data_IF_280299431623
#
_entry.id   IF_280299431623
#
_cell.length_a   1.000
_cell.length_b   1.000
_cell.length_c   1.000
_cell.angle_alpha   90.00
_cell.angle_beta   90.00
_cell.angle_gamma   90.00
#
_symmetry.space_group_name_H-M   'P 1'
#
loop_
_entity.id
_entity.type
_entity.pdbx_description
1 polymer ?
#
# COMPACT_ATOMS: atom_id res chain seq x y z
N UNK A 1 85.41 36.31 15.55
CA UNK A 1 83.71 36.10 16.95
C UNK A 1 82.33 35.81 16.49
N UNK A 2 82.21 34.89 17.03
CA UNK A 2 80.73 34.23 16.91
C UNK A 2 79.65 33.57 15.49
N UNK A 3 80.48 32.15 15.75
CA UNK A 3 79.86 31.54 14.76
C UNK A 3 79.19 30.41 15.56
N UNK A 4 79.43 30.45 17.56
CA UNK A 4 78.51 29.48 17.99
C UNK A 4 77.54 30.21 18.75
N UNK A 5 76.86 31.63 18.29
CA UNK A 5 75.71 32.02 18.75
C UNK A 5 74.56 31.80 17.65
N UNK A 6 75.33 31.35 16.60
CA UNK A 6 73.87 30.69 15.54
C UNK A 6 73.93 29.43 15.63
N UNK A 7 74.63 28.70 16.02
CA UNK A 7 74.13 27.26 16.32
C UNK A 7 73.28 26.65 17.41
N UNK A 8 73.74 27.75 18.80
CA UNK A 8 72.78 27.51 19.33
C UNK A 8 70.82 27.97 19.99
N UNK A 9 71.03 28.92 18.87
CA UNK A 9 69.70 28.86 18.23
C UNK A 9 68.53 28.14 17.49
N UNK A 10 69.38 27.50 16.70
CA UNK A 10 68.59 26.45 15.75
C UNK A 10 68.30 25.48 16.67
N UNK A 11 69.47 25.10 17.56
CA UNK A 11 68.59 23.95 18.65
C UNK A 11 67.28 23.91 19.45
N UNK A 12 67.20 25.46 19.72
CA UNK A 12 66.14 25.84 20.59
C UNK A 12 64.62 25.57 19.96
N UNK A 13 64.87 25.66 18.20
CA UNK A 13 63.16 25.25 17.64
C UNK A 13 63.36 24.49 17.16
N UNK A 14 64.11 23.19 16.84
CA UNK A 14 63.84 21.93 16.53
C UNK A 14 62.90 21.23 17.38
N UNK A 15 62.58 21.14 18.71
CA UNK A 15 61.82 20.57 19.30
C UNK A 15 60.00 21.21 18.98
N UNK A 16 59.88 22.38 18.70
CA UNK A 16 58.85 23.28 17.98
C UNK A 16 58.81 22.68 16.61
N UNK A 17 58.90 22.76 16.00
CA UNK A 17 59.18 22.10 14.25
C UNK A 17 58.78 20.33 14.46
N UNK A 18 59.09 19.76 15.50
CA UNK A 18 58.83 18.46 15.18
C UNK A 18 57.58 18.32 15.70
N UNK A 19 57.18 18.65 16.58
CA UNK A 19 55.65 18.63 17.24
C UNK A 19 55.02 19.10 16.04
N UNK A 20 54.97 20.33 15.68
CA UNK A 20 54.43 21.15 14.82
C UNK A 20 54.26 20.05 13.33
N UNK A 21 55.14 19.30 13.56
CA UNK A 21 54.54 18.20 12.20
C UNK A 21 53.93 16.99 13.05
N UNK A 22 53.90 16.85 14.07
CA UNK A 22 53.64 15.54 14.53
C UNK A 22 51.87 15.85 14.73
N UNK A 23 51.53 17.01 15.11
CA UNK A 23 50.68 17.61 15.25
C UNK A 23 49.64 17.79 13.64
N UNK A 24 50.24 17.72 12.75
CA UNK A 24 49.72 17.77 11.49
C UNK A 24 49.43 16.30 10.85
N UNK A 25 50.16 15.51 11.32
CA UNK A 25 50.20 14.28 10.84
C UNK A 25 49.39 13.26 11.35
N UNK A 26 49.08 13.67 12.66
CA UNK A 26 47.69 13.35 14.02
C UNK A 26 46.76 14.02 13.52
N UNK A 27 46.60 15.20 12.89
CA UNK A 27 44.93 15.50 12.14
C UNK A 27 44.85 15.36 10.65
N UNK A 28 46.08 15.28 10.23
CA UNK A 28 45.73 14.23 8.60
C UNK A 28 45.16 12.92 8.81
N UNK A 29 46.31 12.43 9.79
CA UNK A 29 45.33 10.87 10.18
C UNK A 29 43.95 10.69 10.79
N UNK A 30 43.86 11.59 11.16
CA UNK A 30 42.13 11.08 12.54
C UNK A 30 40.95 12.09 10.82
N UNK A 31 41.50 12.98 10.02
CA UNK A 31 40.83 13.60 9.53
C UNK A 31 40.21 12.43 8.40
N UNK A 32 41.69 11.83 7.85
CA UNK A 32 41.32 10.34 6.68
C UNK A 32 40.06 9.78 7.51
N UNK A 33 40.77 9.06 9.20
CA UNK A 33 39.79 8.29 9.74
C UNK A 33 38.38 8.59 9.65
N UNK A 34 38.05 9.65 9.92
CA UNK A 34 36.60 10.22 9.83
C UNK A 34 36.14 10.36 8.26
N UNK A 35 36.67 10.48 7.63
CA UNK A 35 36.17 10.35 6.10
C UNK A 35 35.71 9.12 5.70
N UNK A 36 36.56 8.01 6.03
CA UNK A 36 36.30 6.80 6.19
C UNK A 36 34.54 6.22 6.50
N UNK A 37 34.49 6.55 7.92
CA UNK A 37 33.39 6.06 8.70
C UNK A 37 32.34 6.72 8.38
N UNK A 38 32.47 7.73 7.83
CA UNK A 38 31.25 9.04 7.32
C UNK A 38 30.87 8.13 6.11
N UNK A 39 31.39 7.58 5.22
CA UNK A 39 31.54 7.15 3.74
C UNK A 39 30.67 5.68 4.01
N UNK A 40 31.39 4.91 4.89
CA UNK A 40 30.55 3.44 5.28
C UNK A 40 29.09 3.73 5.83
N UNK A 41 29.26 4.99 6.91
CA UNK A 41 27.33 4.87 7.39
C UNK A 41 26.66 5.55 5.83
N UNK A 42 27.22 6.33 4.97
CA UNK A 42 26.58 6.89 4.28
C UNK A 42 25.62 5.22 3.43
N UNK A 43 26.68 4.44 2.84
CA UNK A 43 26.54 3.34 2.34
C UNK A 43 25.90 2.56 3.14
N UNK A 44 25.49 2.11 4.25
CA UNK A 44 24.65 1.47 5.43
C UNK A 44 23.47 1.98 4.74
N UNK A 45 23.37 3.78 4.88
CA UNK A 45 22.04 4.59 5.15
C UNK A 45 21.43 4.06 3.66
N UNK A 46 22.11 4.08 2.64
CA UNK A 46 21.21 4.24 1.11
C UNK A 46 20.94 2.51 0.91
N UNK A 47 21.83 1.51 1.48
CA UNK A 47 21.42 -0.02 1.62
C UNK A 47 19.98 0.04 2.23
N UNK A 48 19.84 0.36 3.66
CA UNK A 48 18.67 0.38 4.35
C UNK A 48 17.74 1.34 3.64
N UNK A 49 17.47 2.03 3.12
CA UNK A 49 16.66 3.02 2.71
C UNK A 49 16.02 2.00 1.38
N UNK A 50 16.51 1.74 0.67
CA UNK A 50 16.45 0.76 -0.33
C UNK A 50 16.01 -0.62 -0.33
N UNK A 51 16.43 -1.14 1.17
CA UNK A 51 15.31 -2.57 1.12
C UNK A 51 14.04 -2.49 1.75
N UNK A 52 14.13 -0.99 2.59
CA UNK A 52 12.34 -0.70 2.80
C UNK A 52 11.86 -0.31 2.22
N UNK A 53 12.66 0.59 0.89
CA UNK A 53 11.81 1.08 -0.51
C UNK A 53 10.96 -0.20 -1.11
N UNK A 54 11.97 -1.17 -1.30
CA UNK A 54 12.14 -2.70 -2.47
C UNK A 54 10.44 -3.74 -1.50
N UNK A 55 10.96 -3.69 -0.19
CA UNK A 55 9.96 -4.12 0.70
C UNK A 55 8.41 -3.23 0.93
N UNK A 56 8.32 -2.32 0.94
CA UNK A 56 7.20 -1.45 0.33
C UNK A 56 6.56 -1.58 -0.72
N UNK A 57 7.51 -1.51 -1.92
CA UNK A 57 6.67 -2.00 -3.15
C UNK A 57 6.17 -3.35 -3.40
N UNK A 58 7.19 -4.52 -2.88
CA UNK A 58 6.69 -5.66 -2.90
C UNK A 58 5.49 -6.35 -2.31
N UNK A 59 5.14 -5.44 -0.67
CA UNK A 59 4.05 -5.27 -0.22
C UNK A 59 3.31 -4.87 -1.05
N UNK A 60 3.08 -3.38 -1.35
CA UNK A 60 2.03 -2.97 -2.42
C UNK A 60 1.71 -3.81 -3.04
N UNK A 61 2.53 -4.30 -4.46
CA UNK A 61 1.90 -4.86 -5.88
C UNK A 61 1.32 -6.29 -5.22
N UNK A 62 1.65 -6.72 -3.90
CA UNK A 62 0.84 -8.31 -3.72
C UNK A 62 -0.69 -7.66 -3.03
N UNK A 63 -0.34 -6.65 -2.47
CA UNK A 63 -1.67 -6.30 -2.20
C UNK A 63 -2.60 -6.04 -3.03
N UNK A 64 -2.11 -5.29 -4.15
CA UNK A 64 -2.60 -5.27 -5.55
C UNK A 64 -3.17 -6.27 -6.02
N UNK A 65 -2.52 -7.16 -6.52
CA UNK A 65 -2.88 -8.53 -6.81
C UNK A 65 -4.07 -9.41 -5.80
N UNK A 66 -4.42 -9.17 -4.65
CA UNK A 66 -4.99 -9.76 -4.01
C UNK A 66 -6.00 -8.63 -4.45
N UNK A 67 -6.15 -7.84 -4.04
CA UNK A 67 -7.58 -6.70 -4.79
C UNK A 67 -8.01 -6.84 -6.27
N UNK A 68 -6.84 -7.44 -6.87
CA UNK A 68 -7.84 -7.60 -8.77
C UNK A 68 -8.30 -9.32 -8.02
N UNK A 69 -7.82 -9.80 -7.69
CA UNK A 69 -8.00 -11.31 -7.73
C UNK A 69 -9.51 -11.43 -7.12
N UNK A 70 -9.99 -10.31 -6.00
CA UNK A 70 -10.92 -10.17 -5.18
C UNK A 70 -12.05 -9.59 -5.88
N UNK A 71 -11.76 -8.67 -6.56
CA UNK A 71 -12.93 -7.69 -7.25
C UNK A 71 -13.35 -8.92 -8.53
N UNK A 72 -12.14 -9.50 -9.15
CA UNK A 72 -12.52 -10.35 -10.62
C UNK A 72 -13.75 -11.29 -9.74
N UNK A 73 -13.47 -11.96 -9.07
CA UNK A 73 -14.04 -13.29 -8.33
C UNK A 73 -15.19 -12.56 -7.94
N UNK A 74 -15.57 -11.89 -7.01
CA UNK A 74 -16.81 -10.98 -6.66
C UNK A 74 -17.57 -10.91 -8.12
N UNK A 75 -17.22 -10.00 -8.62
CA UNK A 75 -18.00 -9.40 -10.24
C UNK A 75 -18.76 -11.13 -10.91
N UNK A 76 -17.27 -12.16 -11.07
CA UNK A 76 -17.95 -12.99 -11.59
C UNK A 76 -18.90 -14.29 -10.52
N UNK A 77 -19.33 -13.80 -9.46
CA UNK A 77 -20.16 -14.58 -8.32
C UNK A 77 -20.98 -13.52 -7.71
N UNK A 78 -21.34 -12.51 -8.56
CA UNK A 78 -22.47 -11.71 -7.81
C UNK A 78 -23.72 -12.05 -7.32
N UNK A 79 -24.57 -13.35 -8.46
CA UNK A 79 -25.52 -13.77 -8.40
C UNK A 79 -25.51 -14.64 -7.57
N UNK A 80 -24.56 -15.41 -6.93
CA UNK A 80 -24.77 -16.10 -5.29
C UNK A 80 -25.11 -15.36 -4.02
N UNK A 81 -26.47 -16.18 -3.95
CA UNK A 81 -27.21 -15.16 -2.94
C UNK A 81 -25.93 -15.86 -1.37
N UNK A 82 -25.71 -16.41 -1.40
CA UNK A 82 -24.10 -16.83 -0.09
C UNK A 82 -22.84 -16.72 -0.29
N UNK A 83 -22.75 -15.53 -1.10
CA UNK A 83 -21.54 -14.80 -1.18
C UNK A 83 -21.13 -14.24 0.32
N UNK A 84 -20.21 -14.66 0.44
CA UNK A 84 -19.50 -13.82 1.64
C UNK A 84 -18.13 -13.68 1.78
N UNK A 85 -17.53 -13.33 2.69
CA UNK A 85 -16.02 -12.45 2.86
C UNK A 85 -15.24 -13.67 2.50
N UNK A 86 -15.79 -14.89 3.85
CA UNK A 86 -14.79 -16.08 4.12
C UNK A 86 -14.69 -16.59 3.18
N UNK A 87 -16.17 -17.21 1.74
CA UNK A 87 -16.22 -17.66 1.24
C UNK A 87 -14.80 -17.27 -0.19
N UNK A 88 -14.65 -15.91 -0.36
CA UNK A 88 -14.20 -15.51 -1.05
C UNK A 88 -12.78 -15.40 -0.88
N UNK A 89 -12.04 -15.31 0.42
CA UNK A 89 -10.96 -15.22 0.70
C UNK A 89 -10.34 -16.63 0.76
N UNK A 90 -11.59 -17.65 0.62
CA UNK A 90 -10.89 -19.54 0.77
C UNK A 90 -10.59 -19.56 -0.63
N UNK A 91 -11.41 -19.11 -1.67
CA UNK A 91 -11.16 -19.19 -3.49
C UNK A 91 -9.81 -18.35 -4.02
N UNK A 92 -10.02 -17.13 -2.92
CA UNK A 92 -8.34 -16.57 -3.70
C UNK A 92 -6.87 -17.11 -2.72
N UNK A 93 -7.24 -17.73 -1.95
CA UNK A 93 -5.96 -18.47 -1.03
C UNK A 93 -5.50 -17.61 0.05
N UNK A 94 -6.17 -16.64 0.51
CA UNK A 94 -6.13 -16.01 1.43
C UNK A 94 -6.68 -16.05 2.77
N UNK A 95 -6.29 -15.37 4.16
CA UNK A 95 -7.17 -15.96 4.96
C UNK A 95 -8.33 -14.08 5.32
N UNK A 96 -9.37 -14.79 5.82
CA UNK A 96 -10.49 -13.87 6.05
C UNK A 96 -10.03 -12.39 6.72
N UNK A 97 -9.05 -12.91 7.59
CA UNK A 97 -8.85 -11.69 8.80
C UNK A 97 -7.63 -10.48 7.35
N UNK A 98 -6.73 -11.55 6.69
CA UNK A 98 -6.08 -10.73 5.91
C UNK A 98 -6.90 -10.01 4.98
N UNK A 99 -7.66 -10.48 4.23
CA UNK A 99 -8.55 -10.09 2.81
C UNK A 99 -9.45 -8.50 3.98
N UNK A 100 -10.13 -8.88 4.84
CA UNK A 100 -11.01 -7.88 6.05
C UNK A 100 -9.81 -6.67 5.79
N UNK A 101 -8.69 -6.35 6.54
CA UNK A 101 -7.71 -5.87 6.37
C UNK A 101 -7.33 -4.97 4.90
N UNK A 102 -7.24 -5.65 4.13
CA UNK A 102 -7.23 -5.04 3.11
C UNK A 102 -8.19 -3.79 2.35
N UNK A 103 -9.28 -4.65 1.95
CA UNK A 103 -10.22 -4.07 1.98
C UNK A 103 -10.90 -3.24 2.60
N UNK A 104 -10.71 -2.89 3.89
CA UNK A 104 -10.91 -1.97 4.59
C UNK A 104 -10.01 -0.72 5.03
N UNK A 105 -8.82 -0.97 4.88
CA UNK A 105 -7.39 0.08 4.71
C UNK A 105 -7.80 0.71 3.07
N UNK A 106 -8.60 0.11 2.10
CA UNK A 106 -9.17 1.25 1.21
C UNK A 106 -10.56 1.66 1.12
N UNK A 107 -10.69 2.04 2.48
CA UNK A 107 -12.20 2.24 2.71
C UNK A 107 -13.78 1.47 2.46
N UNK A 108 -13.47 0.38 1.85
CA UNK A 108 -14.27 -0.53 1.11
C UNK A 108 -14.93 -1.53 2.56
N UNK A 109 -16.46 -1.72 2.57
CA UNK A 109 -17.14 -2.31 3.56
C UNK A 109 -17.50 -3.64 2.34
N UNK A 110 -17.45 -4.60 2.30
CA UNK A 110 -17.31 -6.41 1.84
C UNK A 110 -18.87 -6.07 1.00
N UNK A 111 -19.91 -6.07 2.43
CA UNK A 111 -21.35 -5.78 2.13
C UNK A 111 -21.65 -4.54 0.91
N UNK A 112 -21.22 -3.76 1.13
CA UNK A 112 -21.84 -2.33 0.53
C UNK A 112 -20.97 -2.59 -1.01
N UNK A 113 -19.53 -2.91 -1.01
CA UNK A 113 -19.12 -3.44 -2.49
C UNK A 113 -19.93 -4.10 -3.30
N UNK A 114 -20.54 -5.56 -2.43
CA UNK A 114 -20.92 -6.67 -3.37
C UNK A 114 -22.62 -5.85 -3.71
N UNK A 115 -23.29 -5.30 -2.75
CA UNK A 115 -24.74 -4.71 -2.93
C UNK A 115 -24.75 -4.05 -4.00
N UNK A 116 -23.60 -2.86 -4.52
CA UNK A 116 -23.16 -1.77 -4.99
C UNK A 116 -23.30 -2.52 -6.66
N UNK A 117 -22.27 -3.64 -7.16
CA UNK A 117 -22.35 -4.52 -8.15
C UNK A 117 -23.94 -5.20 -8.46
N UNK A 118 -24.84 -5.97 -7.20
CA UNK A 118 -25.87 -6.23 -7.60
C UNK A 118 -26.84 -5.28 -7.95
N UNK A 119 -26.90 -4.04 -7.46
CA UNK A 119 -27.63 -2.84 -8.01
C UNK A 119 -27.37 -2.28 -9.22
N UNK A 120 -26.03 -2.11 -9.55
CA UNK A 120 -25.31 -2.10 -11.02
C UNK A 120 -26.13 -3.04 -11.91
N UNK A 121 -26.02 -4.38 -11.25
CA UNK A 121 -26.94 -5.56 -12.74
C UNK A 121 -28.44 -5.35 -12.80
N UNK A 122 -28.70 -5.23 -11.35
CA UNK A 122 -30.49 -4.83 -11.78
C UNK A 122 -30.97 -3.53 -12.20
N UNK A 123 -30.08 -3.01 -12.46
CA UNK A 123 -30.43 -1.47 -13.28
C UNK A 123 -30.50 -1.87 -14.59
N UNK A 124 -29.51 -2.60 -14.90
CA UNK A 124 -29.19 -3.08 -15.94
C UNK A 124 -30.25 -4.08 -16.46
N UNK A 125 -30.71 -4.98 -16.18
CA UNK A 125 -32.02 -6.01 -16.04
C UNK A 125 -33.36 -5.06 -16.18
N UNK A 126 -33.53 -3.47 -15.49
CA UNK A 126 -34.67 -2.95 -15.67
C UNK A 126 -34.71 -2.15 -16.62
N UNK A 127 -33.72 -1.59 -17.17
CA UNK A 127 -33.39 -0.76 -18.78
C UNK A 127 -33.43 -2.09 -19.65
N UNK A 128 -33.59 -3.47 -19.73
CA UNK A 128 -32.84 -4.20 -21.04
C UNK A 128 -34.62 -4.82 -20.83
N UNK A 129 -35.59 -4.71 -22.38
CA UNK A 129 -36.19 -5.30 -22.65
C UNK A 129 -36.53 -6.64 -23.02
N UNK A 130 -35.66 -7.14 -23.00
CA UNK A 130 -35.52 -8.92 -22.15
C UNK A 130 -36.12 -9.46 -21.05
N UNK A 131 -35.71 -8.51 -20.14
CA UNK A 131 -36.53 -8.57 -18.62
C UNK A 131 -37.47 -7.63 -18.62
N UNK A 132 -38.23 -7.96 -19.66
CA UNK A 132 -39.63 -6.62 -19.50
C UNK A 132 -40.55 -7.68 -18.81
N UNK A 133 -40.65 -8.67 -19.04
CA UNK A 133 -41.87 -9.60 -18.29
C UNK A 133 -41.24 -10.10 -16.58
N UNK A 134 -40.39 -9.58 -15.94
CA UNK A 134 -39.20 -10.41 -14.60
C UNK A 134 -40.05 -9.16 -13.99
N UNK A 135 -40.69 -9.76 -12.98
CA UNK A 135 -41.36 -8.75 -11.53
C UNK A 135 -39.80 -8.33 -10.84
N UNK A 136 -40.00 -7.27 -10.05
CA UNK A 136 -39.24 -6.58 -9.76
C UNK A 136 -38.55 -7.49 -8.63
N UNK A 137 -39.12 -7.97 -8.01
CA UNK A 137 -39.10 -9.30 -7.04
C UNK A 137 -37.89 -10.72 -7.30
N UNK A 138 -38.37 -11.08 -8.73
CA UNK A 138 -37.47 -11.61 -9.57
C UNK A 138 -35.74 -11.39 -9.75
N UNK A 139 -36.37 -9.65 -10.70
CA UNK A 139 -34.95 -9.03 -10.32
C UNK A 139 -33.72 -8.76 -9.49
N UNK A 140 -34.25 -8.85 -8.54
CA UNK A 140 -33.83 -8.69 -7.15
C UNK A 140 -32.95 -10.47 -6.96
N UNK A 141 -33.58 -11.30 -7.10
CA UNK A 141 -33.20 -12.69 -6.94
C UNK A 141 -32.24 -13.01 -7.80
N UNK A 142 -32.35 -12.77 -9.13
CA UNK A 142 -31.38 -13.24 -10.33
C UNK A 142 -30.16 -12.14 -9.96
N UNK A 143 -29.99 -11.16 -9.34
CA UNK A 143 -28.73 -10.68 -9.27
C UNK A 143 -28.34 -10.65 -7.62
N UNK A 144 -28.69 -11.78 -7.21
CA UNK A 144 -28.20 -12.65 -5.77
C UNK A 144 -28.95 -12.09 -4.31
N UNK A 145 -29.84 -11.23 -4.60
CA UNK A 145 -30.77 -10.82 -3.14
C UNK A 145 -31.41 -11.99 -2.49
N UNK A 146 -31.36 -12.42 -1.22
CA UNK A 146 -31.83 -13.52 -0.58
C UNK A 146 -33.00 -13.11 -0.24
N UNK A 147 -33.14 -11.79 0.19
CA UNK A 147 -34.27 -11.27 0.49
C UNK A 147 -35.11 -9.75 0.02
N UNK A 148 -36.36 -9.75 -0.67
CA UNK A 148 -36.66 -9.01 -1.28
C UNK A 148 -36.54 -7.45 0.06
N UNK A 149 -36.93 -7.36 0.99
CA UNK A 149 -36.35 -6.24 2.10
C UNK A 149 -34.70 -5.73 1.60
N UNK A 150 -33.92 -6.73 1.77
CA UNK A 150 -32.37 -6.14 1.41
C UNK A 150 -32.19 -5.50 0.25
N UNK A 151 -32.82 -6.45 -0.69
CA UNK A 151 -32.54 -5.80 -2.55
C UNK A 151 -33.54 -3.99 -2.34
N UNK A 152 -34.49 -4.12 -1.50
CA UNK A 152 -35.27 -2.75 -1.55
C UNK A 152 -34.69 -1.70 -1.16
N UNK A 153 -34.15 -1.85 0.12
CA UNK A 153 -32.90 -0.89 1.08
C UNK A 153 -31.58 -0.90 0.27
N UNK A 154 -31.15 -1.59 -0.36
CA UNK A 154 -29.88 -1.62 -0.88
C UNK A 154 -29.99 -0.68 -2.24
N UNK A 155 -31.15 -1.12 -2.86
CA UNK A 155 -30.87 -0.14 -4.63
C UNK A 155 -31.94 1.68 -3.82
N UNK A 156 -32.79 1.35 -2.69
CA UNK A 156 -32.55 2.64 -2.35
C UNK A 156 -31.20 3.60 -2.07
N UNK A 157 -30.78 3.02 -1.48
CA UNK A 157 -29.23 3.41 -0.70
C UNK A 157 -28.59 3.90 -1.79
N UNK A 158 -28.51 2.98 -2.69
CA UNK A 158 -27.39 3.17 -4.47
C UNK A 158 -28.05 4.32 -5.37
N UNK A 159 -29.44 4.36 -5.70
CA UNK A 159 -30.09 5.22 -6.30
C UNK A 159 -31.10 6.89 -5.68
N UNK A 160 -31.03 6.56 -4.43
CA UNK A 160 -32.13 7.08 -4.09
C UNK A 160 -33.90 6.85 -4.09
N UNK A 161 -33.92 6.44 -5.31
CA UNK A 161 -34.84 5.53 -5.56
C UNK A 161 -35.60 4.21 -5.07
N UNK A 162 -36.64 4.04 -5.12
CA UNK A 162 -37.26 2.84 -5.10
C UNK A 162 -36.98 1.87 -6.59
N UNK A 163 -37.10 0.47 -6.40
CA UNK A 163 -36.71 -0.06 -7.97
C UNK A 163 -38.41 -0.19 -8.75
N UNK A 164 -39.33 0.24 -7.95
CA UNK A 164 -40.68 0.54 -8.77
C UNK A 164 -40.85 2.06 -8.99
N UNK A 165 -40.13 2.92 -8.85
CA UNK A 165 -40.42 4.11 -9.00
C UNK A 165 -39.01 4.12 -10.08
N UNK A 166 -38.24 3.50 -10.23
CA UNK A 166 -37.01 3.57 -11.51
C UNK A 166 -37.35 2.98 -12.66
N UNK A 167 -38.03 1.78 -12.73
CA UNK A 167 -38.78 1.04 -13.79
C UNK A 167 -40.04 1.81 -14.35
N UNK A 168 -40.65 2.46 -13.91
CA UNK A 168 -41.99 3.59 -14.35
C UNK A 168 -40.88 4.76 -15.11
N UNK A 169 -39.94 4.56 -15.36
CA UNK A 169 -39.58 5.62 -16.35
C UNK A 169 -39.14 4.78 -17.81
#
# INVERSE_FOLDING_TARGET
MNLAFTFNSFSIYYPIWLSISFIIYWLSYSGLQQATILNERKEIRTETIQNIQNKKTFNQEKTNFIIDNFESYVKENIQNPNLSLNLVATNINVSTNYLSQIINSRKIKFNDYLNRLRIEEAIKMLNDEKFSQYTITSIGLETGFNLNASFYRAFKKHTGKSPKEYKTK
#
